data_IF_315158644515
#
_entry.id   IF_315158644515
#
_cell.length_a   1.000
_cell.length_b   1.000
_cell.length_c   1.000
_cell.angle_alpha   90.00
_cell.angle_beta   90.00
_cell.angle_gamma   90.00
#
_symmetry.space_group_name_H-M   'P 1'
#
loop_
_entity.id
_entity.type
_entity.pdbx_description
1 polymer ?
#
# COMPACT_ATOMS: atom_id res chain seq x y z
N UNK A 1 -0.75 21.56 -13.02
CA UNK A 1 0.20 22.69 -14.18
C UNK A 1 0.08 21.40 -15.46
N UNK A 2 -0.54 21.43 -16.22
CA UNK A 2 -0.96 20.77 -17.42
C UNK A 2 -0.07 20.92 -18.22
N UNK A 3 0.90 19.65 -18.92
CA UNK A 3 1.79 19.81 -19.74
C UNK A 3 1.25 19.30 -21.15
N UNK A 4 2.10 20.57 -21.73
CA UNK A 4 1.61 20.91 -23.13
C UNK A 4 2.45 19.76 -24.23
N UNK A 5 1.49 19.72 -25.11
CA UNK A 5 1.84 18.47 -25.80
C UNK A 5 3.53 18.72 -26.43
N UNK A 6 4.25 17.58 -26.40
CA UNK A 6 5.54 17.90 -26.45
C UNK A 6 6.66 18.18 -25.34
N UNK A 7 6.64 18.42 -24.46
CA UNK A 7 7.44 18.44 -23.30
C UNK A 7 8.23 16.84 -22.64
N UNK A 8 9.51 16.82 -22.37
CA UNK A 8 9.96 16.20 -21.63
C UNK A 8 9.87 15.94 -20.63
N UNK A 9 9.19 14.18 -20.47
CA UNK A 9 8.24 14.02 -18.87
C UNK A 9 10.35 13.64 -18.34
N UNK A 10 10.94 13.93 -17.62
CA UNK A 10 11.73 13.85 -16.66
C UNK A 10 11.06 13.08 -15.64
N UNK A 11 11.51 11.55 -15.47
CA UNK A 11 11.54 10.58 -14.35
C UNK A 11 12.62 10.78 -14.10
N UNK A 12 12.86 11.44 -12.26
CA UNK A 12 13.94 11.54 -11.93
C UNK A 12 14.15 10.26 -11.07
N UNK A 13 15.15 9.56 -11.06
CA UNK A 13 15.56 8.29 -9.87
C UNK A 13 15.54 8.46 -8.96
N UNK A 14 14.47 8.04 -7.33
CA UNK A 14 14.86 8.79 -5.88
C UNK A 14 15.79 7.96 -5.66
N UNK A 15 16.69 8.98 -4.51
CA UNK A 15 18.05 8.69 -4.23
C UNK A 15 17.92 7.93 -2.62
N UNK A 16 16.40 7.03 -2.16
CA UNK A 16 16.15 6.66 -1.20
C UNK A 16 15.72 5.20 -1.15
N UNK A 17 16.67 4.50 -0.21
CA UNK A 17 16.72 3.23 -0.92
C UNK A 17 15.80 2.55 0.77
N UNK A 18 14.50 1.86 0.66
CA UNK A 18 13.93 1.19 1.61
C UNK A 18 14.39 -0.06 2.64
N UNK A 19 14.55 0.35 3.69
CA UNK A 19 14.71 -0.87 4.46
C UNK A 19 14.08 -1.45 5.26
N UNK A 20 13.61 -1.97 4.90
CA UNK A 20 12.01 -2.66 5.82
C UNK A 20 13.11 -4.10 7.48
N UNK A 21 12.49 -3.94 8.32
CA UNK A 21 12.67 -4.93 9.76
C UNK A 21 11.60 -5.11 10.09
N UNK A 22 10.84 -6.51 10.24
CA UNK A 22 9.60 -6.41 10.70
C UNK A 22 9.82 -7.34 12.13
N UNK A 23 9.15 -7.45 13.53
CA UNK A 23 8.86 -8.30 14.05
C UNK A 23 7.78 -8.57 14.47
N UNK A 24 7.04 -9.85 14.32
CA UNK A 24 5.99 -10.25 14.40
C UNK A 24 5.87 -11.37 15.84
N UNK A 25 4.83 -11.09 16.61
CA UNK A 25 4.82 -10.79 18.10
C UNK A 25 4.00 -12.63 18.09
N UNK A 26 4.61 -13.31 19.02
CA UNK A 26 3.82 -14.82 18.93
C UNK A 26 3.63 -14.87 20.31
N UNK A 27 2.03 -15.38 20.61
CA UNK A 27 1.33 -14.81 21.94
C UNK A 27 2.12 -16.69 22.22
N UNK A 28 1.90 -16.69 23.65
CA UNK A 28 2.73 -17.79 24.19
C UNK A 28 1.44 -18.92 24.42
N UNK A 29 0.09 -18.79 24.46
CA UNK A 29 -0.61 -19.94 24.24
C UNK A 29 -0.38 -20.35 23.26
N UNK A 30 -0.28 -19.90 22.09
CA UNK A 30 0.03 -20.69 20.74
C UNK A 30 1.33 -21.33 20.46
N UNK A 31 2.20 -20.99 22.10
CA UNK A 31 3.24 -21.82 21.95
C UNK A 31 3.54 -23.12 23.07
N UNK A 32 2.19 -22.98 23.76
CA UNK A 32 1.81 -24.04 24.56
C UNK A 32 0.90 -25.21 24.01
N UNK A 33 0.02 -24.48 22.94
CA UNK A 33 -0.98 -25.93 22.66
C UNK A 33 -0.51 -26.20 21.46
N UNK A 34 0.73 -25.75 20.65
CA UNK A 34 1.03 -26.49 19.34
C UNK A 34 0.56 -26.01 18.12
N UNK A 35 1.20 -25.79 17.39
CA UNK A 35 0.95 -25.41 15.82
C UNK A 35 0.03 -26.44 15.05
N UNK A 36 -1.43 -26.02 14.52
CA UNK A 36 -1.61 -27.16 13.57
C UNK A 36 -1.29 -26.25 11.92
N UNK A 37 -1.37 -27.68 11.02
CA UNK A 37 -1.07 -27.16 9.46
C UNK A 37 -2.05 -25.45 9.17
N UNK A 38 -2.87 -25.79 9.75
CA UNK A 38 -3.98 -24.51 9.62
C UNK A 38 -3.38 -23.25 9.97
N UNK A 39 -3.50 -23.31 11.14
CA UNK A 39 -2.79 -22.41 12.29
C UNK A 39 -1.64 -21.45 11.82
N UNK A 40 -0.67 -22.60 11.20
CA UNK A 40 0.90 -22.10 10.81
C UNK A 40 0.68 -21.50 9.58
N UNK A 41 -0.49 -21.46 8.64
CA UNK A 41 -0.64 -21.77 7.01
C UNK A 41 -1.31 -19.68 7.47
N UNK A 42 -2.50 -19.73 8.43
CA UNK A 42 -3.27 -18.51 8.78
C UNK A 42 -2.09 -17.53 8.88
N UNK A 43 -1.30 -18.14 10.16
CA UNK A 43 -0.02 -16.92 10.82
C UNK A 43 1.03 -16.20 10.03
N UNK A 44 1.79 -17.17 8.67
CA UNK A 44 2.11 -16.93 7.89
C UNK A 44 1.67 -15.76 6.96
N UNK A 45 0.02 -16.04 6.17
CA UNK A 45 -0.54 -15.53 5.56
C UNK A 45 -0.29 -14.27 6.26
N UNK A 46 -0.47 -14.08 7.93
CA UNK A 46 -0.57 -12.37 8.86
C UNK A 46 0.42 -11.78 8.43
N UNK A 47 1.62 -12.93 8.34
CA UNK A 47 2.85 -12.12 8.44
C UNK A 47 2.78 -11.65 7.10
N UNK A 48 2.92 -12.03 5.93
CA UNK A 48 3.00 -11.53 4.48
C UNK A 48 2.03 -10.54 4.47
N UNK A 49 0.69 -10.53 4.96
CA UNK A 49 0.16 -9.07 4.99
C UNK A 49 0.63 -7.90 5.35
N UNK A 50 1.13 -8.29 7.05
CA UNK A 50 1.97 -7.17 7.49
C UNK A 50 2.99 -6.29 7.03
N UNK A 51 3.87 -7.35 6.41
CA UNK A 51 5.18 -7.21 6.01
C UNK A 51 4.82 -6.22 4.67
N UNK A 52 3.40 -6.29 3.85
CA UNK A 52 3.36 -5.63 2.63
C UNK A 52 3.09 -4.00 2.76
N UNK A 53 1.95 -4.16 4.05
CA UNK A 53 1.38 -3.17 4.45
C UNK A 53 2.65 -2.19 4.66
N UNK A 54 3.77 -2.64 5.53
CA UNK A 54 4.80 -2.01 6.29
C UNK A 54 5.86 -1.31 5.25
N UNK A 55 5.72 -2.68 3.33
CA UNK A 55 6.50 -2.22 2.86
C UNK A 55 5.48 -0.62 1.78
N UNK A 56 4.33 -0.71 2.28
CA UNK A 56 3.78 0.32 1.46
C UNK A 56 3.65 1.58 2.09
N UNK A 57 3.76 1.59 3.88
CA UNK A 57 3.95 2.32 4.50
C UNK A 57 5.17 3.71 4.15
N UNK A 58 6.15 2.49 4.22
CA UNK A 58 7.79 3.06 3.70
C UNK A 58 7.52 3.56 2.40
N UNK A 59 6.98 3.09 1.46
CA UNK A 59 6.80 3.53 0.28
C UNK A 59 6.44 5.09 0.13
N UNK A 60 5.09 5.25 0.80
CA UNK A 60 4.42 6.36 1.10
C UNK A 60 5.84 7.41 1.66
N UNK A 61 5.86 7.17 3.05
CA UNK A 61 7.32 7.89 3.23
C UNK A 61 8.70 8.49 2.37
N UNK A 62 8.51 7.70 1.35
CA UNK A 62 9.55 7.91 0.54
C UNK A 62 8.46 9.19 -0.93
N UNK A 63 7.37 8.80 -1.03
CA UNK A 63 7.18 9.13 -1.91
C UNK A 63 6.50 10.88 -1.37
N UNK A 64 5.72 10.91 -0.06
CA UNK A 64 6.03 12.14 0.50
C UNK A 64 6.87 13.03 0.25
N UNK A 65 8.07 12.60 0.08
CA UNK A 65 9.60 13.21 0.44
C UNK A 65 10.09 14.07 -1.15
N UNK A 66 9.24 13.27 -2.25
CA UNK A 66 9.52 13.30 -3.47
C UNK A 66 9.18 14.71 -4.34
N UNK A 67 9.50 15.19 -4.96
CA UNK A 67 9.67 16.80 -5.62
C UNK A 67 8.63 16.93 -6.60
N UNK A 68 8.25 15.53 -6.97
CA UNK A 68 7.43 15.40 -8.38
C UNK A 68 5.98 14.67 -8.25
N UNK A 69 5.84 14.82 -6.79
CA UNK A 69 4.23 14.68 -6.60
C UNK A 69 3.70 16.23 -6.29
N UNK A 70 2.76 15.93 -6.85
CA UNK A 70 1.75 17.34 -7.39
C UNK A 70 0.45 16.73 -6.21
N UNK A 71 0.90 17.29 -4.46
CA UNK A 71 -0.21 17.65 -3.69
C UNK A 71 -1.77 18.05 -4.40
N UNK A 72 -2.93 17.47 -3.69
CA UNK A 72 -3.65 18.46 -4.05
C UNK A 72 -4.98 18.22 -2.86
N UNK A 73 -5.18 19.41 -2.21
CA UNK A 73 -5.57 19.54 -1.31
C UNK A 73 -6.74 19.51 -1.10
N UNK A 74 -8.13 18.35 -0.78
CA UNK A 74 -9.04 17.88 -0.71
C UNK A 74 -9.74 18.33 0.48
N UNK A 75 -11.34 18.88 0.30
CA UNK A 75 -12.33 18.89 1.69
C UNK A 75 -12.22 17.90 2.54
N UNK A 76 -12.19 18.24 4.01
CA UNK A 76 -12.28 17.15 4.98
C UNK A 76 -13.47 15.79 4.52
N UNK A 77 -13.10 14.57 4.37
CA UNK A 77 -13.92 13.66 4.56
C UNK A 77 -15.03 13.90 5.34
N UNK A 78 -16.22 14.42 5.42
CA UNK A 78 -17.35 14.37 5.95
C UNK A 78 -18.39 13.49 5.81
N UNK A 79 -19.25 12.99 6.70
CA UNK A 79 -20.49 12.31 6.05
C UNK A 79 -20.19 10.72 6.07
N UNK A 80 -21.08 10.00 5.30
CA UNK A 80 -21.59 9.06 5.51
C UNK A 80 -20.28 8.21 4.91
N UNK A 81 -19.93 6.87 4.59
CA UNK A 81 -19.11 5.58 4.46
C UNK A 81 -19.38 6.11 2.96
N UNK A 82 -20.46 6.30 2.03
CA UNK A 82 -20.62 6.30 0.90
C UNK A 82 -20.32 7.31 0.48
N UNK A 83 -20.54 8.77 0.89
CA UNK A 83 -20.35 9.69 0.30
C UNK A 83 -18.54 10.30 0.84
N UNK A 84 -18.11 9.58 1.70
CA UNK A 84 -16.83 9.54 1.80
C UNK A 84 -15.88 8.80 -0.01
N UNK A 85 -16.51 7.98 0.14
CA UNK A 85 -16.22 7.40 -0.93
C UNK A 85 -16.32 7.68 -2.17
N UNK A 86 -17.48 8.44 -2.22
CA UNK A 86 -17.39 8.72 -3.61
C UNK A 86 -16.95 10.10 -3.85
N UNK A 87 -16.09 10.81 -2.51
CA UNK A 87 -15.78 12.45 -2.75
C UNK A 87 -13.99 11.64 -3.31
N UNK A 88 -13.86 10.28 -3.19
CA UNK A 88 -12.15 9.83 -3.24
C UNK A 88 -12.40 9.22 -4.59
N UNK A 89 -13.48 9.32 -5.08
CA UNK A 89 -13.50 8.81 -6.36
C UNK A 89 -13.40 9.65 -7.65
N UNK A 90 -14.54 10.61 -7.37
CA UNK A 90 -14.34 11.96 -7.88
C UNK A 90 -13.10 12.70 -7.85
N UNK A 91 -12.44 12.48 -6.85
CA UNK A 91 -10.84 13.09 -6.72
C UNK A 91 -9.58 12.46 -7.46
N UNK A 92 -10.11 11.35 -7.62
CA UNK A 92 -9.47 10.40 -8.77
C UNK A 92 -9.11 10.45 -10.06
N UNK A 93 -10.66 10.61 -10.13
CA UNK A 93 -11.05 10.96 -11.65
C UNK A 93 -10.56 11.93 -12.38
N UNK A 94 -10.85 13.02 -11.28
CA UNK A 94 -10.50 14.77 -11.50
C UNK A 94 -9.20 15.10 -11.86
N UNK A 95 -8.27 14.30 -11.20
CA UNK A 95 -7.07 14.51 -11.01
C UNK A 95 -5.61 13.71 -12.06
N UNK A 96 -6.29 12.93 -13.01
CA UNK A 96 -5.97 12.03 -13.99
C UNK A 96 -5.43 13.52 -14.69
N UNK A 97 -4.03 13.13 -15.23
CA UNK A 97 -3.40 14.04 -16.31
C UNK A 97 -2.99 13.15 -17.25
N UNK A 98 -3.44 13.70 -18.47
CA UNK A 98 -3.59 12.65 -19.71
C UNK A 98 -2.53 12.86 -20.37
N UNK A 99 -1.39 13.03 -19.76
CA UNK A 99 0.03 12.84 -20.23
C UNK A 99 0.40 11.77 -19.53
N UNK A 100 0.16 11.65 -18.06
CA UNK A 100 0.69 10.18 -17.84
C UNK A 100 -0.45 8.85 -17.82
N UNK A 101 -1.92 9.17 -18.22
CA UNK A 101 -2.71 8.28 -18.33
C UNK A 101 -3.99 8.80 -18.37
N UNK A 102 -4.64 8.66 -19.48
CA UNK A 102 -5.96 9.26 -19.51
C UNK A 102 -7.35 8.89 -18.66
N UNK A 103 -6.90 7.63 -18.15
CA UNK A 103 -8.03 6.92 -17.16
C UNK A 103 -7.49 6.39 -16.00
N UNK A 104 -8.41 6.39 -15.11
CA UNK A 104 -7.82 5.56 -13.49
C UNK A 104 -6.95 4.16 -13.51
N UNK A 105 -7.70 3.74 -14.67
CA UNK A 105 -6.52 2.34 -15.11
C UNK A 105 -5.36 2.21 -15.33
N UNK A 106 -5.16 3.39 -15.79
CA UNK A 106 -3.78 3.87 -15.96
C UNK A 106 -2.52 3.80 -14.72
N UNK A 107 -3.37 3.99 -13.24
CA UNK A 107 -2.42 4.21 -12.61
C UNK A 107 -2.84 3.94 -11.41
N UNK A 108 -1.80 3.06 -11.03
CA UNK A 108 -1.87 2.29 -9.25
C UNK A 108 -1.71 3.16 -7.85
N UNK A 109 -2.89 3.05 -7.11
CA UNK A 109 -3.84 3.46 -5.89
C UNK A 109 -2.77 3.10 -4.61
N UNK A 110 -2.29 3.87 -3.90
CA UNK A 110 -2.10 3.33 -2.27
C UNK A 110 -2.91 4.50 -1.79
N UNK A 111 -3.70 3.53 -1.00
CA UNK A 111 -4.52 4.56 -0.06
C UNK A 111 -4.92 3.62 1.61
N UNK A 112 -4.96 4.73 2.30
CA UNK A 112 -4.87 4.74 3.79
C UNK A 112 -5.65 3.12 4.35
N UNK A 113 -5.37 2.71 4.92
CA UNK A 113 -6.43 1.65 6.00
C UNK A 113 -7.76 2.27 6.32
N UNK A 114 -7.96 3.33 6.34
CA UNK A 114 -9.20 4.03 7.03
C UNK A 114 -9.98 4.07 5.98
N UNK A 115 -10.04 4.22 4.90
CA UNK A 115 -10.56 4.15 3.68
C UNK A 115 -11.27 2.94 3.37
N UNK A 116 -10.68 2.13 3.39
CA UNK A 116 -10.82 0.62 3.20
C UNK A 116 -12.29 0.27 3.30
N UNK A 117 -12.58 0.61 4.30
CA UNK A 117 -14.02 0.84 4.92
C UNK A 117 -15.13 1.43 3.90
N UNK A 118 -14.68 2.51 3.65
CA UNK A 118 -15.68 3.06 2.49
C UNK A 118 -15.40 2.89 1.27
N UNK A 119 -14.80 2.86 0.83
CA UNK A 119 -14.41 2.35 -0.50
C UNK A 119 -14.92 0.57 -0.52
N UNK A 120 -15.04 -0.44 0.33
CA UNK A 120 -15.72 -1.19 0.50
C UNK A 120 -17.13 -1.80 0.82
N UNK A 121 -17.81 -0.53 1.53
CA UNK A 121 -19.19 -0.21 1.44
C UNK A 121 -19.21 0.12 0.04
N UNK A 122 -18.85 1.48 -0.60
CA UNK A 122 -18.93 1.62 -2.30
C UNK A 122 -19.08 0.20 -2.80
N UNK A 123 -17.97 -0.08 -3.07
CA UNK A 123 -18.03 -1.61 -4.19
C UNK A 123 -19.30 -2.52 -3.96
N UNK A 124 -19.52 -2.89 -2.47
CA UNK A 124 -20.56 -3.82 -2.24
C UNK A 124 -22.26 -2.94 -2.53
N UNK A 125 -22.02 -1.57 -2.72
CA UNK A 125 -23.43 -0.76 -3.27
C UNK A 125 -23.58 -0.96 -4.58
N UNK A 126 -22.58 -0.98 -5.51
CA UNK A 126 -22.43 -0.72 -6.84
C UNK A 126 -22.73 -2.48 -7.31
N UNK A 127 -22.23 -3.55 -6.52
CA UNK A 127 -22.88 -5.02 -6.46
C UNK A 127 -21.57 -5.89 -6.59
N UNK A 128 -20.21 -5.21 -6.81
CA UNK A 128 -19.14 -5.85 -6.75
C UNK A 128 -18.99 -6.30 -5.32
N UNK A 129 -18.75 -7.62 -5.46
CA UNK A 129 -18.47 -8.53 -4.11
C UNK A 129 -17.11 -9.52 -4.54
N UNK A 130 -16.72 -10.19 -3.34
CA UNK A 130 -15.40 -10.91 -3.46
C UNK A 130 -14.28 -10.08 -2.74
N UNK A 131 -13.00 -10.76 -2.76
CA UNK A 131 -11.63 -10.47 -2.21
C UNK A 131 -11.39 -9.29 -3.20
N UNK A 132 -11.38 -9.49 -4.35
CA UNK A 132 -11.03 -8.16 -4.86
C UNK A 132 -12.39 -7.00 -5.50
N UNK A 133 -13.53 -7.05 -5.05
CA UNK A 133 -14.38 -6.05 -5.10
C UNK A 133 -13.96 -4.71 -5.40
N UNK A 134 -12.77 -3.97 -4.81
CA UNK A 134 -12.60 -2.94 -4.84
C UNK A 134 -11.77 -2.28 -5.63
N UNK A 135 -10.96 -3.62 -6.17
CA UNK A 135 -9.99 -3.48 -7.65
C UNK A 135 -10.93 -3.43 -8.83
N UNK A 136 -12.34 -4.46 -8.92
CA UNK A 136 -13.34 -4.78 -9.71
C UNK A 136 -13.70 -3.10 -9.86
N UNK A 137 -14.22 -2.57 -8.98
CA UNK A 137 -14.79 -1.05 -8.86
C UNK A 137 -13.51 -0.05 -9.59
N UNK A 138 -12.77 -0.18 -9.04
CA UNK A 138 -11.82 0.69 -9.43
C UNK A 138 -11.40 0.47 -11.13
N UNK A 139 -10.88 -0.75 -11.71
CA UNK A 139 -10.58 -1.02 -12.43
C UNK A 139 -9.09 -0.83 -12.55
N UNK A 140 -8.43 -0.74 -11.01
CA UNK A 140 -6.76 -1.01 -10.86
C UNK A 140 -6.66 -1.27 -9.94
N UNK A 141 -4.94 -1.85 -9.79
CA UNK A 141 -4.73 -2.26 -8.50
C UNK A 141 -4.33 -1.02 -7.43
N UNK A 142 -4.98 -1.40 -6.33
CA UNK A 142 -5.26 -0.89 -4.67
C UNK A 142 -4.25 -1.39 -3.69
N UNK A 143 -3.72 -0.37 -3.28
CA UNK A 143 -2.65 -0.99 -2.49
C UNK A 143 -2.83 -0.47 -0.86
N UNK A 144 -2.51 -0.63 0.31
CA UNK A 144 -3.23 0.06 1.38
C UNK A 144 -1.89 -0.26 2.59
N UNK A 145 -1.95 1.52 2.74
CA UNK A 145 -0.93 1.52 3.91
C UNK A 145 -1.42 1.53 5.32
N UNK A 146 -0.63 1.17 6.11
CA UNK A 146 -0.89 1.52 7.74
C UNK A 146 0.20 2.84 7.91
N UNK A 147 -0.83 3.44 9.34
CA UNK A 147 0.52 4.51 10.29
C UNK A 147 -0.59 5.59 10.00
N UNK A 148 -0.16 6.59 9.98
CA UNK A 148 -0.79 8.02 9.95
C UNK A 148 -1.27 8.32 9.14
N UNK A 149 -2.62 8.62 8.56
CA UNK A 149 -3.33 8.87 7.50
C UNK A 149 -2.65 10.30 6.71
N UNK A 150 -1.65 9.52 5.69
CA UNK A 150 -0.85 10.62 5.26
C UNK A 150 -1.72 11.53 3.45
N UNK A 151 -2.63 10.72 3.23
CA UNK A 151 -3.98 10.85 2.00
C UNK A 151 -3.70 9.52 1.69
N UNK A 152 -4.58 9.67 -0.04
CA UNK A 152 -4.50 8.76 -1.41
C UNK A 152 -2.85 9.36 -2.04
N UNK A 153 -2.67 8.14 -2.60
CA UNK A 153 -1.33 8.40 -3.72
C UNK A 153 -2.10 7.92 -4.82
N UNK A 154 -1.53 8.68 -5.75
CA UNK A 154 -2.02 7.77 -7.37
C UNK A 154 -1.01 8.05 -8.19
N UNK A 155 -0.32 6.83 -9.11
CA UNK A 155 0.89 6.70 -9.11
C UNK A 155 0.94 5.81 -11.09
N UNK A 156 1.22 6.78 -11.93
CA UNK A 156 1.30 6.78 -13.02
C UNK A 156 2.02 5.27 -13.50
N UNK A 157 1.36 4.19 -14.07
CA UNK A 157 2.10 2.57 -14.05
C UNK A 157 3.32 2.38 -15.03
N UNK A 158 3.26 3.65 -15.78
CA UNK A 158 3.82 3.44 -17.44
C UNK A 158 5.72 4.04 -16.98
N UNK A 159 5.08 5.07 -15.77
CA UNK A 159 6.69 6.20 -15.06
C UNK A 159 7.03 5.79 -13.89
N UNK A 160 6.49 4.72 -13.32
CA UNK A 160 6.46 4.43 -11.67
C UNK A 160 7.60 2.80 -12.21
N UNK A 161 8.45 2.84 -11.18
CA UNK A 161 9.06 1.60 -10.96
C UNK A 161 9.39 1.10 -9.72
N UNK A 162 9.77 -0.19 -9.23
CA UNK A 162 9.91 -0.20 -7.81
C UNK A 162 10.93 -1.56 -8.47
N UNK A 163 12.05 -1.26 -7.85
CA UNK A 163 12.88 -2.27 -7.66
C UNK A 163 13.95 -2.65 -6.46
N UNK A 164 13.45 -3.69 -6.09
CA UNK A 164 14.00 -4.11 -5.00
C UNK A 164 15.28 -5.01 -5.13
N UNK A 165 16.24 -3.98 -4.59
CA UNK A 165 17.95 -4.48 -4.61
C UNK A 165 18.08 -4.95 -3.29
N UNK A 166 17.86 -6.68 -3.03
CA UNK A 166 18.53 -7.01 -2.16
C UNK A 166 20.37 -6.94 -1.88
N UNK A 167 20.20 -6.49 -0.18
CA UNK A 167 21.88 -6.49 0.17
C UNK A 167 22.11 -8.18 0.17
N UNK A 168 23.00 -8.32 -0.92
CA UNK A 168 23.66 -9.56 -0.81
C UNK A 168 24.78 -9.84 0.43
N UNK A 169 24.16 -10.69 1.79
CA UNK A 169 25.26 -11.06 2.64
C UNK A 169 24.91 -12.39 2.23
N UNK A 170 25.99 -13.09 1.80
CA UNK A 170 26.24 -14.36 1.64
C UNK A 170 25.69 -15.65 0.87
N UNK A 171 24.22 -14.64 -0.15
CA UNK A 171 23.51 -15.21 -0.80
C UNK A 171 22.11 -15.87 -0.19
N UNK A 172 21.39 -15.27 1.28
CA UNK A 172 20.61 -16.01 1.68
C UNK A 172 19.82 -14.50 1.11
N UNK A 173 18.83 -14.58 1.57
CA UNK A 173 17.52 -13.55 0.96
C UNK A 173 17.20 -13.00 2.11
N UNK A 174 16.69 -13.94 2.86
CA UNK A 174 15.65 -13.43 4.29
C UNK A 174 16.74 -14.18 5.53
N UNK A 175 16.75 -13.24 6.40
CA UNK A 175 17.18 -13.67 7.57
C UNK A 175 15.84 -13.64 8.60
N UNK A 176 16.01 -15.36 9.22
CA UNK A 176 14.36 -15.31 9.67
C UNK A 176 15.60 -15.59 11.76
N UNK A 177 15.77 -14.58 11.79
CA UNK A 177 16.46 -14.84 13.42
C UNK A 177 14.91 -15.40 14.52
N UNK A 178 14.93 -16.80 15.03
CA UNK A 178 14.26 -17.07 15.90
C UNK A 178 14.80 -16.83 17.45
N UNK A 179 14.41 -16.04 17.62
CA UNK A 179 14.75 -15.81 19.31
C UNK A 179 13.93 -16.40 20.36
N UNK A 180 14.14 -17.20 20.86
CA UNK A 180 13.59 -17.49 22.31
C UNK A 180 14.26 -16.44 23.38
N UNK A 181 13.55 -16.05 24.50
CA UNK A 181 14.09 -15.58 24.94
C UNK A 181 15.31 -15.74 25.79
N UNK A 182 16.55 -15.16 26.07
CA UNK A 182 17.92 -15.44 26.18
C UNK A 182 18.54 -15.19 28.44
N UNK A 183 17.00 -14.44 28.55
CA UNK A 183 17.21 -14.72 30.00
C UNK A 183 17.27 -15.34 31.17
N UNK A 184 17.33 -16.55 29.89
CA UNK A 184 17.34 -17.90 31.40
C UNK A 184 17.61 -19.07 30.75
N UNK A 185 19.20 -18.73 30.91
CA UNK A 185 19.95 -20.43 30.49
C UNK A 185 21.23 -20.19 31.57
N UNK A 186 20.76 -19.85 33.04
CA UNK A 186 21.26 -20.75 34.27
C UNK A 186 21.56 -22.18 33.90
#
# INVERSE_FOLDING_TARGET
>A
MLTTSGQEIVVEPIEQAILISEQTKLWDAKSSTGFTQGTLQQDAMNICENVVRTINARMVDVLESSKLLKTVELPVLTGSLTAKADAIMDALYENTEPSFGSEVSDYGIIAHESQLKALSRLAAKQGFSGEDAIVDMLGTDIAYYNGEDKGVFMLAKRFTALSFGCFRHDGENITVVLSRDGDSQS
#
